data_IF_270111297469
#
_entry.id   IF_270111297469
#
_cell.length_a   1.000
_cell.length_b   1.000
_cell.length_c   1.000
_cell.angle_alpha   90.00
_cell.angle_beta   90.00
_cell.angle_gamma   90.00
#
_symmetry.space_group_name_H-M   'P 1'
#
loop_
_entity.id
_entity.type
_entity.pdbx_description
1 polymer ?
#
# COMPACT_ATOMS: atom_id res chain seq x y z
N UNK A 1 20.89 38.52 -42.58
CA UNK A 1 21.35 36.92 -42.26
C UNK A 1 19.80 36.58 -41.84
N UNK A 2 19.42 35.67 -42.19
CA UNK A 2 18.19 34.91 -41.36
C UNK A 2 18.28 34.31 -40.35
N UNK A 3 17.32 34.20 -39.06
CA UNK A 3 17.32 32.96 -37.82
C UNK A 3 18.14 32.09 -38.39
N UNK A 4 17.34 31.57 -39.33
CA UNK A 4 17.26 29.77 -39.95
C UNK A 4 19.35 30.11 -40.58
N UNK A 5 19.86 30.53 -40.57
CA UNK A 5 21.47 30.82 -41.25
C UNK A 5 21.98 31.01 -40.23
N UNK A 6 21.60 31.36 -39.03
CA UNK A 6 22.58 31.46 -37.59
C UNK A 6 22.42 30.09 -36.97
N UNK A 7 21.65 29.04 -37.26
CA UNK A 7 21.75 27.79 -36.62
C UNK A 7 22.82 26.83 -37.15
N UNK A 8 23.49 27.22 -38.38
CA UNK A 8 24.81 26.66 -39.00
C UNK A 8 25.57 26.24 -37.84
N UNK A 9 26.76 25.03 -37.89
CA UNK A 9 27.33 24.78 -37.01
C UNK A 9 28.70 26.10 -37.07
N UNK A 10 28.90 26.80 -38.45
CA UNK A 10 29.81 27.16 -38.49
C UNK A 10 29.53 29.18 -37.92
N UNK A 11 28.58 29.61 -37.47
CA UNK A 11 27.79 30.63 -36.69
C UNK A 11 27.36 30.35 -35.14
N UNK A 12 27.83 29.37 -34.34
CA UNK A 12 27.40 29.26 -32.95
C UNK A 12 27.72 30.23 -32.08
N UNK A 13 28.97 30.93 -32.00
CA UNK A 13 29.42 32.13 -31.55
C UNK A 13 28.47 33.28 -31.56
N UNK A 14 28.26 33.57 -33.02
CA UNK A 14 27.45 34.66 -33.12
C UNK A 14 25.87 34.52 -32.49
N UNK A 15 25.30 33.29 -32.85
CA UNK A 15 23.99 32.84 -32.45
C UNK A 15 24.34 33.21 -30.55
N UNK A 16 25.54 32.44 -30.04
CA UNK A 16 25.52 32.98 -28.48
C UNK A 16 25.50 34.13 -28.14
N UNK A 17 25.88 34.75 -28.82
CA UNK A 17 26.08 36.21 -28.46
C UNK A 17 24.86 37.05 -28.83
N UNK A 18 24.40 36.75 -29.70
CA UNK A 18 22.44 36.98 -29.91
C UNK A 18 21.74 36.69 -28.99
N UNK A 19 21.68 35.66 -28.61
CA UNK A 19 21.35 34.66 -27.30
C UNK A 19 20.76 35.60 -26.57
N UNK A 20 22.31 35.72 -25.90
CA UNK A 20 22.53 36.42 -24.48
C UNK A 20 22.78 37.82 -24.70
N UNK A 21 22.21 38.56 -25.65
CA UNK A 21 21.71 39.78 -26.07
C UNK A 21 20.36 39.98 -25.88
N UNK A 22 19.50 39.16 -26.25
CA UNK A 22 17.99 38.93 -26.23
C UNK A 22 17.42 38.13 -25.02
N UNK A 23 18.11 37.77 -24.37
CA UNK A 23 18.02 36.30 -23.26
C UNK A 23 15.95 37.08 -22.85
N UNK A 24 15.95 37.60 -22.18
CA UNK A 24 14.47 38.40 -21.62
C UNK A 24 13.71 37.74 -22.78
N UNK A 25 13.60 37.95 -24.16
CA UNK A 25 12.68 37.04 -25.62
C UNK A 25 12.59 36.18 -25.55
N UNK A 26 13.88 35.15 -25.02
CA UNK A 26 14.13 33.99 -25.36
C UNK A 26 13.01 33.18 -24.36
N UNK A 27 13.31 33.50 -23.06
CA UNK A 27 12.66 33.49 -22.02
C UNK A 27 10.76 33.73 -21.79
N UNK A 28 10.17 34.63 -22.57
CA UNK A 28 9.05 34.55 -23.16
C UNK A 28 8.67 33.73 -23.77
N UNK A 29 9.51 33.45 -24.94
CA UNK A 29 8.44 32.54 -26.46
C UNK A 29 9.21 31.32 -25.33
N UNK A 30 9.78 31.13 -24.47
CA UNK A 30 10.00 29.47 -23.85
C UNK A 30 8.49 29.41 -23.23
N UNK A 31 8.48 30.12 -21.71
CA UNK A 31 7.26 30.47 -21.70
C UNK A 31 5.99 30.28 -22.32
N UNK A 32 5.81 30.82 -23.21
CA UNK A 32 4.71 31.25 -23.88
C UNK A 32 4.41 29.61 -25.07
N UNK A 33 5.91 28.94 -25.14
CA UNK A 33 5.85 27.14 -25.56
C UNK A 33 5.49 26.50 -24.36
N UNK A 34 5.63 26.63 -23.32
CA UNK A 34 5.46 25.71 -22.08
C UNK A 34 4.01 25.80 -21.89
N UNK A 35 3.38 27.29 -22.14
CA UNK A 35 1.83 27.08 -22.17
C UNK A 35 0.88 26.39 -22.86
N UNK A 36 1.31 26.67 -24.23
CA UNK A 36 0.54 26.04 -25.48
C UNK A 36 0.54 24.31 -25.87
N UNK A 37 1.99 24.08 -24.62
CA UNK A 37 2.12 22.57 -24.41
C UNK A 37 1.43 22.44 -23.20
N UNK A 38 1.07 22.81 -22.38
CA UNK A 38 0.36 22.47 -21.01
C UNK A 38 -1.41 22.51 -21.56
N UNK A 39 -2.02 23.92 -22.43
CA UNK A 39 -3.70 23.74 -22.67
C UNK A 39 -3.64 22.63 -23.88
N UNK A 40 -2.67 22.47 -24.84
CA UNK A 40 -2.49 21.19 -25.66
C UNK A 40 -2.93 19.98 -24.63
N UNK A 41 -2.17 19.53 -24.32
CA UNK A 41 -2.28 18.64 -23.00
C UNK A 41 -3.56 18.67 -22.21
N UNK A 42 -4.33 19.36 -21.48
CA UNK A 42 -4.92 19.79 -20.84
C UNK A 42 -6.31 19.14 -22.02
N UNK A 43 -6.44 19.66 -23.38
CA UNK A 43 -7.30 19.37 -24.35
C UNK A 43 -7.26 18.26 -24.66
N UNK A 44 -6.09 17.47 -25.19
CA UNK A 44 -6.08 15.97 -25.40
C UNK A 44 -6.69 15.00 -24.09
N UNK A 45 -6.39 15.51 -22.66
CA UNK A 45 -6.50 14.81 -21.54
C UNK A 45 -8.85 14.86 -21.58
N UNK A 46 -9.22 16.03 -21.72
CA UNK A 46 -10.60 16.17 -21.74
C UNK A 46 -11.52 15.37 -22.57
N UNK A 47 -10.75 15.61 -24.33
CA UNK A 47 -11.42 15.02 -25.45
C UNK A 47 -10.74 13.51 -25.51
N UNK A 48 -9.90 12.87 -24.97
CA UNK A 48 -9.72 11.40 -24.86
C UNK A 48 -10.31 10.55 -23.49
N UNK A 49 -10.56 11.40 -22.40
CA UNK A 49 -10.72 10.88 -21.02
C UNK A 49 -9.41 10.25 -20.75
N UNK A 50 -8.38 10.56 -21.09
CA UNK A 50 -7.34 9.58 -20.91
C UNK A 50 -5.81 10.03 -20.75
N UNK A 51 -4.68 9.88 -19.45
CA UNK A 51 -3.35 10.37 -19.76
C UNK A 51 -2.60 10.60 -21.09
N UNK A 52 -2.54 11.94 -21.95
CA UNK A 52 -1.83 12.17 -23.13
C UNK A 52 -0.77 11.13 -23.59
N UNK A 53 0.07 10.94 -24.19
CA UNK A 53 1.21 10.23 -24.65
C UNK A 53 1.18 8.80 -24.25
N UNK A 54 0.02 8.34 -23.32
CA UNK A 54 0.32 6.69 -22.70
C UNK A 54 -0.39 5.90 -23.81
N UNK A 55 -0.06 4.56 -23.94
CA UNK A 55 -0.78 3.92 -24.93
C UNK A 55 -1.89 3.00 -24.23
N UNK A 56 -1.72 3.00 -23.05
CA UNK A 56 -3.02 2.47 -21.83
C UNK A 56 -3.23 3.33 -21.22
N UNK A 57 -4.20 2.81 -20.46
CA UNK A 57 -5.04 3.73 -19.53
C UNK A 57 -4.86 3.28 -18.33
N UNK A 58 -5.47 3.76 -17.35
CA UNK A 58 -5.41 3.90 -15.71
C UNK A 58 -5.48 2.48 -15.46
N UNK A 59 -6.82 2.05 -16.03
CA UNK A 59 -7.11 0.26 -15.80
C UNK A 59 -6.45 -0.85 -15.81
N UNK A 60 -4.92 -0.45 -16.63
CA UNK A 60 -3.86 -1.18 -17.04
C UNK A 60 -2.60 -0.76 -16.85
N UNK A 61 -2.44 -0.44 -15.76
CA UNK A 61 -1.28 0.16 -14.67
C UNK A 61 -0.11 -0.53 -15.59
N UNK A 62 1.02 -0.09 -15.76
CA UNK A 62 2.39 -0.43 -16.17
C UNK A 62 3.33 -0.54 -14.85
N UNK A 63 3.98 -1.89 -15.08
CA UNK A 63 4.97 -2.42 -13.46
C UNK A 63 5.45 -1.49 -12.53
N UNK A 64 6.01 -0.15 -13.21
CA UNK A 64 6.07 0.95 -12.28
C UNK A 64 5.27 1.29 -11.80
N UNK A 65 3.98 1.50 -12.35
CA UNK A 65 2.89 2.26 -11.30
C UNK A 65 2.06 1.15 -10.37
N UNK A 66 2.52 -0.19 -10.80
CA UNK A 66 1.91 -0.93 -9.39
C UNK A 66 3.07 -1.08 -8.47
N UNK A 67 4.72 -1.25 -8.49
CA UNK A 67 5.56 -1.65 -7.73
C UNK A 67 6.11 0.18 -7.21
N UNK A 68 5.95 0.00 -5.43
CA UNK A 68 6.53 1.18 -4.96
C UNK A 68 8.13 0.70 -4.47
N UNK A 69 9.02 1.40 -4.62
CA UNK A 69 10.12 0.92 -3.78
C UNK A 69 10.37 0.92 -2.24
N UNK A 70 10.00 -0.14 -1.83
CA UNK A 70 9.94 -0.66 -0.20
C UNK A 70 11.20 -1.59 0.40
N UNK A 71 11.98 -0.37 1.48
CA UNK A 71 13.19 -1.46 1.73
C UNK A 71 12.77 -2.80 2.22
N UNK A 72 13.80 -3.42 2.04
CA UNK A 72 13.71 -5.41 2.06
C UNK A 72 13.61 -5.66 3.09
N UNK A 73 14.04 -4.33 4.31
CA UNK A 73 13.93 -5.14 6.03
C UNK A 73 12.15 -4.89 5.65
N UNK A 74 11.78 -4.02 5.75
CA UNK A 74 10.39 -3.69 5.68
C UNK A 74 10.00 -4.95 5.21
N UNK A 75 10.02 -5.19 3.66
CA UNK A 75 9.47 -6.56 3.25
C UNK A 75 9.45 -7.75 3.88
N UNK A 76 10.43 -7.98 4.70
CA UNK A 76 10.44 -9.45 5.33
C UNK A 76 9.72 -9.37 6.36
N UNK A 77 9.74 -8.25 7.03
CA UNK A 77 8.82 -8.00 7.83
C UNK A 77 6.94 -8.47 7.52
N UNK A 78 6.43 -8.24 6.29
CA UNK A 78 5.53 -8.85 5.91
C UNK A 78 5.54 -10.67 5.31
N UNK A 79 6.62 -11.19 5.23
CA UNK A 79 7.19 -12.26 4.74
C UNK A 79 7.42 -13.18 6.32
N UNK A 80 7.17 -12.66 7.00
CA UNK A 80 6.75 -13.52 8.28
C UNK A 80 5.14 -13.30 8.67
N UNK A 81 4.61 -14.78 8.53
CA UNK A 81 3.08 -14.19 9.38
C UNK A 81 3.18 -14.19 10.82
N UNK A 82 4.48 -14.13 11.72
CA UNK A 82 4.48 -13.97 13.21
C UNK A 82 5.47 -12.97 13.24
N UNK A 83 5.55 -12.10 12.33
CA UNK A 83 6.20 -10.84 12.43
C UNK A 83 5.73 -9.55 11.47
N UNK A 84 4.43 -9.73 11.55
CA UNK A 84 3.15 -8.85 10.87
C UNK A 84 3.01 -7.42 11.18
N UNK A 85 3.50 -6.57 11.77
CA UNK A 85 3.61 -4.86 12.03
C UNK A 85 2.74 -4.71 13.60
N UNK A 86 3.20 -5.53 14.40
CA UNK A 86 3.80 -5.52 15.83
C UNK A 86 4.72 -6.31 16.68
N UNK A 87 5.99 -5.49 16.67
CA UNK A 87 6.67 -6.66 18.08
C UNK A 87 5.80 -6.25 19.00
N UNK A 88 4.39 -7.02 19.23
CA UNK A 88 3.76 -7.03 20.52
C UNK A 88 4.73 -7.44 21.21
N UNK A 89 5.19 -6.26 22.24
CA UNK A 89 5.89 -6.25 23.59
C UNK A 89 5.35 -6.24 24.57
N UNK A 90 4.10 -7.32 24.42
CA UNK A 90 3.24 -8.11 25.59
C UNK A 90 4.41 -8.15 26.60
N UNK A 91 4.09 -6.80 27.24
CA UNK A 91 4.97 -7.32 29.02
C UNK A 91 4.86 -8.85 29.16
N UNK A 92 5.72 -9.71 29.99
CA UNK A 92 5.56 -10.86 30.54
C UNK A 92 4.03 -10.97 31.26
N UNK A 93 3.81 -10.17 31.74
CA UNK A 93 2.55 -9.52 32.49
C UNK A 93 1.53 -9.86 31.90
N UNK A 94 1.50 -9.39 31.06
CA UNK A 94 0.06 -9.27 29.57
C UNK A 94 0.07 -10.91 29.17
N UNK A 95 1.00 -11.56 28.74
CA UNK A 95 1.33 -12.75 28.55
C UNK A 95 1.00 -13.28 29.36
N UNK A 96 1.20 -13.55 30.70
CA UNK A 96 0.35 -14.01 32.14
C UNK A 96 -1.09 -13.71 31.92
N UNK A 97 -1.58 -12.62 31.74
CA UNK A 97 -3.07 -12.53 32.06
C UNK A 97 -3.78 -13.06 30.35
N UNK A 98 -2.91 -13.26 29.63
CA UNK A 98 -3.34 -13.79 28.45
C UNK A 98 -3.31 -15.16 28.65
N UNK A 99 -2.78 -16.17 29.40
CA UNK A 99 -2.51 -17.52 29.47
C UNK A 99 -4.03 -17.36 30.60
N UNK A 100 -4.39 -16.91 31.32
CA UNK A 100 -4.58 -16.76 32.52
C UNK A 100 -6.09 -17.10 31.84
N UNK A 101 -6.54 -16.68 31.45
CA UNK A 101 -8.05 -16.00 30.65
C UNK A 101 -7.85 -17.04 29.80
N UNK A 102 -6.89 -17.33 28.65
CA UNK A 102 -7.23 -18.32 28.07
C UNK A 102 -6.98 -20.02 29.14
N UNK A 103 -6.72 -20.26 29.72
CA UNK A 103 -7.05 -21.12 30.82
C UNK A 103 -8.05 -21.67 31.53
N UNK A 104 -9.08 -20.56 31.11
CA UNK A 104 -10.98 -20.93 31.39
C UNK A 104 -11.55 -22.08 30.44
N UNK A 105 -10.99 -21.54 29.16
CA UNK A 105 -11.40 -22.07 28.37
C UNK A 105 -11.17 -23.97 28.25
N UNK A 106 -12.63 -24.50 27.69
CA UNK A 106 -11.92 -25.97 27.56
C UNK A 106 -11.03 -26.11 26.22
N UNK A 107 -10.46 -27.29 26.18
CA UNK A 107 -8.96 -27.74 25.18
C UNK A 107 -9.93 -27.70 23.54
N UNK A 108 -11.02 -27.86 23.47
CA UNK A 108 -11.41 -27.73 22.56
C UNK A 108 -11.87 -26.45 21.97
N UNK A 109 -12.43 -25.73 22.97
CA UNK A 109 -13.19 -24.57 23.15
C UNK A 109 -11.86 -23.39 22.70
N UNK A 110 -10.76 -23.55 23.13
CA UNK A 110 -9.28 -22.76 23.43
C UNK A 110 -8.50 -23.27 21.61
N UNK A 111 -8.68 -24.53 21.51
CA UNK A 111 -8.01 -24.61 19.82
C UNK A 111 -8.95 -23.88 18.80
N UNK A 112 -9.77 -24.41 19.01
CA UNK A 112 -11.33 -23.06 17.97
C UNK A 112 -11.15 -21.82 18.02
N UNK A 113 -11.27 -20.92 19.51
CA UNK A 113 -10.24 -19.89 19.49
C UNK A 113 -9.34 -19.35 19.20
N UNK A 114 -8.42 -19.95 19.45
CA UNK A 114 -6.92 -19.58 18.72
C UNK A 114 -6.57 -19.72 17.15
N UNK A 115 -7.45 -20.38 16.07
CA UNK A 115 -7.52 -20.78 15.09
C UNK A 115 -8.39 -20.10 14.30
N UNK A 116 -9.17 -19.32 15.68
CA UNK A 116 -10.22 -18.10 14.47
C UNK A 116 -9.36 -16.57 14.39
N UNK A 117 -9.37 -16.45 15.70
CA UNK A 117 -8.98 -14.99 16.43
C UNK A 117 -7.45 -14.83 16.25
N UNK A 118 -6.69 -16.08 16.46
CA UNK A 118 -4.89 -16.29 16.75
C UNK A 118 -4.33 -15.75 15.01
N UNK A 119 -5.04 -17.21 14.59
CA UNK A 119 -4.72 -17.50 13.14
C UNK A 119 -5.67 -16.81 11.83
N UNK A 120 -6.51 -16.48 12.11
CA UNK A 120 -7.67 -15.51 11.23
C UNK A 120 -8.08 -16.66 10.25
N UNK A 121 -8.17 -18.34 10.43
CA UNK A 121 -8.93 -19.00 9.59
C UNK A 121 -10.22 -18.88 9.93
N UNK A 122 -11.07 -19.03 8.39
CA UNK A 122 -12.31 -19.07 8.49
C UNK A 122 -13.08 -20.50 9.76
N UNK A 123 -13.91 -20.88 9.77
CA UNK A 123 -14.77 -22.01 10.37
C UNK A 123 -15.07 -23.23 9.82
N UNK A 124 -15.21 -23.40 8.60
CA UNK A 124 -15.28 -23.86 7.93
C UNK A 124 -13.52 -24.72 7.27
N UNK A 125 -12.64 -23.94 7.41
CA UNK A 125 -11.21 -24.31 7.37
C UNK A 125 -10.97 -25.19 8.45
N UNK A 126 -11.20 -24.65 9.67
CA UNK A 126 -11.10 -25.03 11.14
C UNK A 126 -11.98 -26.20 11.54
N UNK A 127 -13.01 -26.41 10.98
CA UNK A 127 -14.20 -27.41 10.75
C UNK A 127 -13.71 -28.66 10.18
N UNK A 128 -12.43 -28.29 8.89
CA UNK A 128 -11.59 -29.17 8.11
C UNK A 128 -10.19 -29.99 9.04
N UNK A 129 -9.52 -29.05 9.70
CA UNK A 129 -8.45 -29.43 10.58
C UNK A 129 -8.77 -29.88 11.36
N UNK A 130 -9.84 -29.83 12.11
CA UNK A 130 -10.24 -30.64 14.02
C UNK A 130 -11.22 -31.52 13.09
N UNK A 131 -11.87 -32.20 11.98
CA UNK A 131 -12.37 -33.02 11.74
C UNK A 131 -13.42 -33.04 12.61
N UNK A 132 -14.23 -31.36 12.69
CA UNK A 132 -15.55 -31.42 13.65
C UNK A 132 -16.86 -31.00 12.58
N UNK A 133 -17.94 -30.59 12.77
CA UNK A 133 -19.00 -30.28 11.81
C UNK A 133 -18.33 -28.76 12.50
N UNK A 134 -19.09 -27.85 11.25
CA UNK A 134 -18.87 -26.69 11.14
C UNK A 134 -20.21 -25.80 12.55
N UNK A 135 -21.07 -26.35 12.65
CA UNK A 135 -21.83 -25.53 13.55
C UNK A 135 -21.19 -26.11 14.90
N UNK A 136 -20.36 -26.83 14.72
CA UNK A 136 -19.57 -27.04 16.16
C UNK A 136 -18.85 -26.11 16.58
N UNK A 137 -17.79 -25.42 15.48
CA UNK A 137 -16.63 -24.66 15.78
C UNK A 137 -17.67 -23.12 16.29
N UNK A 138 -18.54 -23.66 15.03
CA UNK A 138 -19.63 -21.95 15.42
C UNK A 138 -19.83 -21.67 16.96
N UNK A 139 -20.46 -22.87 17.70
CA UNK A 139 -20.80 -23.06 19.28
C UNK A 139 -19.86 -23.05 20.23
N UNK A 140 -18.16 -23.75 19.71
CA UNK A 140 -17.65 -23.56 20.75
C UNK A 140 -16.60 -22.15 20.55
N UNK A 141 -16.87 -21.48 19.23
CA UNK A 141 -16.06 -20.12 19.47
C UNK A 141 -16.91 -18.88 20.20
N UNK A 142 -18.02 -19.38 19.92
CA UNK A 142 -18.98 -18.36 20.42
C UNK A 142 -18.75 -18.56 22.06
N UNK A 143 -18.90 -19.83 22.67
CA UNK A 143 -19.05 -19.76 24.24
C UNK A 143 -17.37 -19.49 24.69
N UNK A 144 -16.50 -19.66 23.67
CA UNK A 144 -14.94 -19.30 23.86
C UNK A 144 -15.46 -17.66 23.98
N UNK A 145 -16.10 -17.15 23.27
CA UNK A 145 -15.88 -15.67 23.41
C UNK A 145 -16.75 -15.14 24.89
N UNK A 146 -17.95 -15.40 24.86
CA UNK A 146 -18.59 -15.28 25.59
C UNK A 146 -18.00 -15.61 27.67
N UNK A 147 -16.82 -16.71 27.81
CA UNK A 147 -16.07 -16.35 28.40
C UNK A 147 -14.87 -15.93 28.68
N UNK A 148 -14.15 -15.68 27.28
CA UNK A 148 -13.28 -14.68 27.75
C UNK A 148 -13.70 -13.41 28.44
N UNK A 149 -14.72 -12.59 27.32
CA UNK A 149 -15.45 -11.32 27.35
C UNK A 149 -16.03 -11.29 29.51
N UNK A 150 -16.13 -12.47 29.70
CA UNK A 150 -16.80 -12.49 31.53
C UNK A 150 -15.55 -12.62 31.92
N UNK A 151 -14.78 -13.14 31.44
CA UNK A 151 -13.12 -13.72 32.73
C UNK A 151 -12.34 -12.05 32.63
N UNK A 152 -12.71 -11.43 31.37
CA UNK A 152 -11.99 -10.11 31.68
C UNK A 152 -12.61 -8.96 32.19
N UNK A 153 -13.92 -9.59 32.99
CA UNK A 153 -14.63 -8.17 34.08
C UNK A 153 -14.00 -7.76 35.29
N UNK A 154 -12.54 -8.25 35.29
CA UNK A 154 -12.07 -8.00 36.76
C UNK A 154 -11.84 -8.41 37.81
N UNK A 155 -12.31 -9.83 37.72
CA UNK A 155 -12.43 -10.57 38.44
C UNK A 155 -11.34 -11.69 39.08
N UNK A 156 -9.85 -11.39 38.28
CA UNK A 156 -8.78 -11.87 39.07
C UNK A 156 -8.38 -11.27 39.88
N UNK A 157 -8.72 -10.78 40.96
CA UNK A 157 -9.18 -10.57 42.28
C UNK A 157 -10.12 -10.21 43.03
#
# INVERSE_FOLDING_TARGET
MTLEQMGEKQHRDVYKQWRSANDGLWNELQDLREMISDANFVIEWLHTGRQPGTKRGIERRSVYQNTVLLDPMIMANFSNQYNSRSGSTITEEERHKLEEVLGILSPQERECYVLAFGQCYSHAEIAKALAISKGAVDKYVQRAHEKVSKGWQGTLF
#
